data_IF_745441892047
#
_entry.id   IF_745441892047
#
_cell.length_a   1.000
_cell.length_b   1.000
_cell.length_c   1.000
_cell.angle_alpha   90.00
_cell.angle_beta   90.00
_cell.angle_gamma   90.00
#
_symmetry.space_group_name_H-M   'P 1'
#
loop_
_entity.id
_entity.type
_entity.pdbx_description
1 polymer ?
#
# COMPACT_ATOMS: atom_id res chain seq x y z
N UNK A 1 2.89 11.11 38.66
CA UNK A 1 2.55 9.77 38.38
C UNK A 1 3.19 9.32 37.11
N UNK A 2 4.56 8.18 37.64
CA UNK A 2 5.15 8.09 36.93
C UNK A 2 5.12 7.13 35.61
N UNK A 3 5.24 7.24 35.05
CA UNK A 3 5.20 6.23 33.62
C UNK A 3 6.24 5.23 34.09
N UNK A 4 5.75 4.34 34.27
CA UNK A 4 6.35 3.25 34.92
C UNK A 4 7.04 2.77 33.90
N UNK A 5 8.75 2.11 33.34
CA UNK A 5 8.91 1.22 33.17
C UNK A 5 9.40 0.90 31.54
N UNK A 6 9.54 1.33 30.69
CA UNK A 6 9.76 0.91 29.53
C UNK A 6 11.43 1.07 29.60
N UNK A 7 12.03 0.02 29.64
CA UNK A 7 14.08 -0.01 29.61
C UNK A 7 14.28 0.62 27.76
N UNK A 8 15.31 1.30 27.93
CA UNK A 8 16.34 1.87 26.63
C UNK A 8 16.08 0.71 25.38
N UNK A 9 15.92 -0.20 25.37
CA UNK A 9 16.26 -1.54 24.28
C UNK A 9 14.43 -1.34 24.01
N UNK A 10 13.57 -1.26 24.79
CA UNK A 10 11.74 -0.73 24.41
C UNK A 10 11.58 0.17 23.50
N UNK A 11 12.06 1.12 23.92
CA UNK A 11 12.63 2.45 23.08
C UNK A 11 13.09 2.20 21.98
N UNK A 12 14.14 1.91 22.19
CA UNK A 12 14.78 1.68 20.67
C UNK A 12 14.08 0.52 19.34
N UNK A 13 13.50 -0.30 20.24
CA UNK A 13 12.55 -1.37 19.15
C UNK A 13 11.15 -0.52 18.76
N UNK A 14 11.10 0.80 19.06
CA UNK A 14 9.33 1.29 19.08
C UNK A 14 10.28 2.14 17.62
N UNK A 15 11.61 2.58 17.76
CA UNK A 15 12.00 4.01 16.64
C UNK A 15 12.72 2.88 15.62
N UNK A 16 12.52 1.99 15.49
CA UNK A 16 12.73 0.67 13.75
C UNK A 16 11.54 0.26 13.17
N UNK A 17 10.20 0.69 13.91
CA UNK A 17 8.74 -0.07 13.39
C UNK A 17 8.44 0.64 12.26
N UNK A 18 8.51 0.26 10.95
CA UNK A 18 7.67 0.46 9.93
C UNK A 18 6.37 0.80 9.66
N UNK A 19 5.99 1.99 9.69
CA UNK A 19 4.62 2.12 9.02
C UNK A 19 4.06 1.81 7.74
N UNK A 20 3.13 0.97 7.27
CA UNK A 20 3.13 -0.03 6.21
C UNK A 20 1.42 0.57 5.50
N UNK A 21 1.44 0.91 4.71
CA UNK A 21 -0.02 1.03 3.76
C UNK A 21 -0.46 -0.17 3.17
N UNK A 22 -1.00 -1.15 3.29
CA UNK A 22 -1.87 -2.01 2.39
C UNK A 22 -3.27 -1.68 1.62
N UNK A 23 -2.83 -1.94 0.52
CA UNK A 23 -4.15 -1.65 -0.42
C UNK A 23 -4.27 -2.86 -1.46
N UNK A 24 -3.07 -4.27 -1.25
CA UNK A 24 -3.26 -5.39 -1.91
C UNK A 24 -3.78 -6.30 -1.70
N UNK A 25 -2.76 -7.58 -1.74
CA UNK A 25 -3.46 -8.51 -1.44
C UNK A 25 -2.43 -8.77 0.48
N UNK A 26 -1.83 -7.87 0.56
CA UNK A 26 -1.13 -7.46 2.10
C UNK A 26 -2.54 -6.98 3.03
N UNK A 27 -3.68 -6.85 2.42
CA UNK A 27 -4.95 -6.58 3.56
C UNK A 27 -5.70 -7.14 4.15
N UNK A 28 -5.00 -8.97 3.43
CA UNK A 28 -5.71 -10.26 3.74
C UNK A 28 -4.92 -10.44 4.93
N UNK A 29 -5.54 -10.86 5.76
CA UNK A 29 -5.09 -11.25 7.56
C UNK A 29 -4.41 -12.06 7.08
N UNK A 30 -4.90 -13.25 6.75
CA UNK A 30 -4.54 -15.13 6.93
C UNK A 30 -3.02 -15.03 5.94
N UNK A 31 -3.36 -14.00 4.99
CA UNK A 31 -1.79 -14.06 3.89
C UNK A 31 -1.01 -13.13 4.65
N UNK A 32 -1.13 -12.15 5.66
CA UNK A 32 -0.13 -11.48 6.51
C UNK A 32 0.25 -11.93 7.41
N UNK A 33 -0.19 -13.06 8.30
CA UNK A 33 -0.12 -13.66 9.44
C UNK A 33 0.73 -14.80 8.87
N UNK A 34 1.06 -15.21 7.69
CA UNK A 34 1.94 -16.00 7.56
C UNK A 34 3.40 -15.27 6.35
N UNK A 35 3.11 -14.40 6.38
CA UNK A 35 3.99 -13.55 5.66
C UNK A 35 4.81 -12.53 6.80
N UNK A 36 4.32 -12.19 7.46
CA UNK A 36 4.51 -11.32 8.67
C UNK A 36 4.18 -11.42 9.96
N UNK A 37 4.29 -12.89 10.76
CA UNK A 37 3.66 -13.07 11.67
C UNK A 37 3.75 -12.16 12.87
N UNK A 38 4.56 -11.35 12.90
CA UNK A 38 5.09 -10.22 14.10
C UNK A 38 4.47 -8.61 13.71
N UNK A 39 3.73 -8.70 12.53
CA UNK A 39 2.69 -7.39 12.28
C UNK A 39 1.81 -7.12 12.88
N UNK A 40 1.80 -6.07 12.97
CA UNK A 40 0.38 -5.67 14.03
C UNK A 40 -0.58 -4.55 13.18
N UNK A 41 -1.94 -4.87 13.35
CA UNK A 41 -2.72 -3.93 12.72
C UNK A 41 -2.81 -2.76 13.45
N UNK A 42 -2.91 -1.72 12.60
CA UNK A 42 -3.15 -0.17 13.42
C UNK A 42 -4.15 0.10 13.14
N UNK A 43 -5.19 -0.42 11.47
CA UNK A 43 -6.78 -0.19 11.69
C UNK A 43 -6.78 0.41 10.07
N UNK A 44 -8.10 1.12 9.61
CA UNK A 44 -8.35 1.12 8.27
C UNK A 44 -7.83 2.77 7.92
N UNK A 45 -7.34 2.58 7.03
CA UNK A 45 -6.82 4.24 6.56
C UNK A 45 -7.52 4.34 5.25
N UNK A 46 -7.52 5.60 4.68
CA UNK A 46 -7.53 5.54 3.47
C UNK A 46 -6.84 6.97 2.16
N UNK A 47 -6.19 6.81 1.40
CA UNK A 47 -5.18 7.41 0.70
C UNK A 47 -6.25 7.83 -0.42
N UNK A 48 -5.83 9.80 -0.08
CA UNK A 48 -6.57 10.42 -1.13
C UNK A 48 -5.56 10.53 -2.29
N UNK A 49 -6.53 10.85 -3.70
CA UNK A 49 -5.93 11.81 -4.51
C UNK A 49 -5.14 10.56 -5.44
N UNK A 50 -5.32 9.20 -5.06
CA UNK A 50 -4.86 7.60 -5.89
C UNK A 50 -6.12 7.09 -6.14
N UNK A 51 -5.84 6.85 -6.91
CA UNK A 51 -6.46 5.25 -7.67
C UNK A 51 -5.68 4.15 -7.57
N UNK A 52 -6.53 2.94 -6.97
CA UNK A 52 -5.93 1.72 -7.24
C UNK A 52 -6.44 1.23 -9.03
N UNK A 53 -4.99 -0.12 -9.45
CA UNK A 53 -4.92 -0.40 -10.30
C UNK A 53 -4.31 -1.63 -10.22
N UNK A 54 -4.96 -2.08 -11.60
CA UNK A 54 -4.02 -3.56 -11.55
C UNK A 54 -3.02 -3.16 -13.37
N UNK A 55 -1.97 -3.85 -12.47
CA UNK A 55 -0.91 -3.37 -13.92
C UNK A 55 0.09 -4.95 -13.84
N UNK A 56 0.80 -4.85 -14.87
CA UNK A 56 2.08 -5.72 -15.09
C UNK A 56 1.12 -7.29 -15.54
N UNK A 57 1.38 -8.28 -14.33
CA UNK A 57 0.80 -9.37 -14.64
C UNK A 57 -0.48 -9.17 -13.81
N UNK A 58 -1.14 -8.25 -13.72
CA UNK A 58 -2.46 -8.25 -12.77
C UNK A 58 -2.29 -7.95 -11.36
N UNK A 59 -1.14 -7.57 -10.82
CA UNK A 59 -1.14 -7.51 -9.45
C UNK A 59 -1.91 -5.55 -9.23
N UNK A 60 -1.83 -5.49 -8.19
CA UNK A 60 -2.48 -3.63 -7.98
C UNK A 60 -1.59 -3.00 -7.34
N UNK A 61 -1.59 -1.98 -8.19
CA UNK A 61 -0.62 -0.78 -7.61
C UNK A 61 -1.34 0.36 -7.48
N UNK A 62 -0.80 1.58 -6.86
CA UNK A 62 -2.07 3.03 -6.72
C UNK A 62 -0.62 3.68 -7.06
N UNK A 63 -1.98 4.88 -7.94
CA UNK A 63 -1.42 5.68 -8.86
C UNK A 63 -2.21 7.01 -8.43
N UNK A 64 -1.25 8.82 -8.67
CA UNK A 64 -1.84 9.53 -8.22
C UNK A 64 -2.98 9.79 -9.49
N UNK A 65 -4.07 10.18 -8.90
CA UNK A 65 -5.48 10.76 -9.34
C UNK A 65 -6.10 11.66 -8.56
N UNK A 66 -6.61 12.76 -8.75
CA UNK A 66 -7.13 13.96 -8.18
C UNK A 66 -8.67 13.53 -7.71
N UNK A 67 -9.37 13.60 -6.64
CA UNK A 67 -10.71 13.11 -6.57
C UNK A 67 -10.72 11.86 -5.65
N UNK A 68 -9.46 11.05 -6.60
CA UNK A 68 -10.38 9.69 -6.04
C UNK A 68 -9.63 9.06 -4.31
N UNK A 69 -10.19 8.10 -4.05
CA UNK A 69 -9.41 7.49 -2.64
C UNK A 69 -9.58 6.09 -3.13
N UNK A 70 -8.36 5.50 -2.10
CA UNK A 70 -8.31 4.18 -2.04
C UNK A 70 -8.05 3.80 -0.54
N UNK A 71 -8.85 2.86 0.05
CA UNK A 71 -9.49 2.09 1.18
C UNK A 71 -7.86 1.43 1.33
N UNK A 72 -7.74 1.02 2.44
CA UNK A 72 -6.72 0.16 2.74
C UNK A 72 -6.45 -0.18 4.31
N UNK A 73 -5.41 -1.13 4.98
CA UNK A 73 -5.16 -1.28 5.93
C UNK A 73 -3.41 -0.49 6.64
N UNK A 74 -3.48 0.10 7.44
CA UNK A 74 -2.32 0.42 8.58
C UNK A 74 -2.10 -0.49 9.26
N UNK A 75 -0.70 -1.15 8.71
CA UNK A 75 0.43 -2.08 9.71
C UNK A 75 1.35 -1.38 10.20
N UNK A 76 2.15 -1.95 11.33
CA UNK A 76 3.02 -1.70 11.71
C UNK A 76 4.21 -3.15 11.84
N UNK A 77 5.47 -2.84 11.08
CA UNK A 77 5.85 -3.75 10.62
C UNK A 77 7.39 -3.41 11.55
N UNK A 78 7.67 -4.89 11.87
CA UNK A 78 9.12 -5.07 12.44
C UNK A 78 10.42 -5.15 11.41
N UNK A 79 10.96 -4.58 11.26
CA UNK A 79 12.29 -4.82 10.48
C UNK A 79 12.22 -5.96 9.63
N UNK A 80 12.28 -7.60 10.47
CA UNK A 80 11.74 -9.03 10.27
C UNK A 80 10.98 -8.69 8.98
N UNK A 81 10.07 -8.78 9.66
CA UNK A 81 9.05 -7.97 8.46
C UNK A 81 8.98 -7.38 7.05
N UNK A 82 9.46 -6.00 7.35
CA UNK A 82 9.69 -5.22 6.30
C UNK A 82 10.86 -6.13 5.20
N UNK A 83 11.44 -6.59 5.78
CA UNK A 83 12.47 -7.68 4.88
C UNK A 83 11.93 -8.93 4.47
N UNK A 84 10.91 -9.77 5.34
CA UNK A 84 10.21 -10.38 4.45
C UNK A 84 9.02 -9.95 3.46
N UNK A 85 8.63 -8.58 3.33
CA UNK A 85 7.14 -8.02 2.43
C UNK A 85 8.56 -7.57 1.33
N UNK A 86 9.88 -7.11 1.38
CA UNK A 86 10.44 -6.54 0.43
C UNK A 86 11.14 -7.97 -0.28
N UNK A 87 11.18 -8.93 -0.18
CA UNK A 87 11.17 -10.44 -0.73
C UNK A 87 9.63 -10.86 -1.37
N UNK A 88 8.90 -10.27 -1.01
CA UNK A 88 7.35 -10.84 -1.29
C UNK A 88 7.15 -9.97 -2.50
N UNK A 89 7.83 -8.87 -2.35
CA UNK A 89 6.91 -7.53 -3.39
C UNK A 89 8.03 -7.42 -5.10
N UNK A 90 9.36 -8.08 -4.42
CA UNK A 90 10.19 -8.17 -4.94
C UNK A 90 10.83 -7.09 -5.28
N UNK A 91 11.32 -6.52 -3.70
CA UNK A 91 11.81 -4.62 -3.71
C UNK A 91 13.24 -4.99 -4.31
N UNK A 92 13.96 -4.30 -5.07
CA UNK A 92 13.08 -3.15 -5.54
C UNK A 92 12.76 -2.70 -7.26
N UNK A 93 12.77 -4.17 -7.79
CA UNK A 93 12.27 -4.18 -8.98
C UNK A 93 11.20 -4.41 -9.49
N UNK A 94 10.23 -5.25 -8.57
CA UNK A 94 9.05 -5.48 -9.25
C UNK A 94 8.09 -3.80 -8.55
N UNK A 95 8.07 -3.74 -7.23
CA UNK A 95 7.61 -2.88 -6.50
C UNK A 95 8.92 -1.72 -5.99
N UNK A 96 8.46 -0.48 -5.68
CA UNK A 96 9.58 0.66 -5.10
C UNK A 96 8.50 0.86 -3.88
N UNK A 97 9.47 1.21 -2.63
CA UNK A 97 9.11 2.20 -1.57
C UNK A 97 8.58 3.20 -1.87
N UNK A 98 7.63 3.65 -1.61
CA UNK A 98 7.22 5.76 -1.72
C UNK A 98 6.17 6.24 -0.32
N UNK A 99 6.88 7.04 -0.08
CA UNK A 99 6.00 7.75 1.37
C UNK A 99 4.66 8.65 0.92
N UNK A 100 3.86 7.85 1.27
CA UNK A 100 2.64 8.31 1.07
C UNK A 100 1.84 8.97 2.49
N UNK A 101 0.53 10.24 2.16
CA UNK A 101 0.24 9.99 3.37
C UNK A 101 -1.05 9.64 3.42
N UNK A 102 -1.18 9.18 4.05
CA UNK A 102 -3.02 8.27 4.65
C UNK A 102 -3.29 9.13 5.67
N UNK A 103 -5.01 9.08 5.56
CA UNK A 103 -5.82 9.65 7.08
C UNK A 103 -6.31 8.66 7.70
N UNK A 104 -6.09 8.50 8.59
CA UNK A 104 -6.88 7.92 10.16
C UNK A 104 -8.32 8.14 9.44
N UNK A 105 -9.26 7.33 10.69
CA UNK A 105 -10.66 7.32 10.97
C UNK A 105 -11.14 8.09 11.76
N UNK A 106 -9.55 9.25 12.71
CA UNK A 106 -10.25 10.13 13.04
C UNK A 106 -9.30 11.57 12.60
N UNK A 107 -9.33 11.30 11.22
CA UNK A 107 -9.23 12.40 10.41
C UNK A 107 -7.28 12.88 10.32
N UNK A 108 -6.61 12.30 10.82
CA UNK A 108 -5.10 12.83 11.33
C UNK A 108 -4.55 11.82 10.31
N UNK A 109 -3.52 13.12 8.79
CA UNK A 109 -2.63 12.77 8.50
C UNK A 109 -1.33 12.26 9.04
N UNK A 110 -1.12 11.01 8.32
CA UNK A 110 -0.01 10.27 8.11
C UNK A 110 0.88 10.05 7.43
N UNK A 111 2.22 10.02 7.57
CA UNK A 111 2.99 9.66 6.63
C UNK A 111 3.89 8.11 6.65
N UNK A 112 3.74 7.48 5.96
CA UNK A 112 3.65 5.86 5.84
C UNK A 112 4.50 5.21 4.27
N UNK A 113 5.18 4.49 4.95
CA UNK A 113 5.55 3.26 3.58
C UNK A 113 3.99 2.39 3.16
N UNK A 114 4.07 2.81 1.38
CA UNK A 114 3.62 1.33 0.72
C UNK A 114 5.01 1.33 -0.19
N UNK A 115 4.29 0.18 -0.66
CA UNK A 115 4.91 -0.52 -1.93
C UNK A 115 4.09 -0.31 -3.46
N UNK A 116 4.58 0.43 -4.50
CA UNK A 116 4.32 1.38 -5.92
C UNK A 116 5.00 0.38 -6.62
N UNK A 117 4.08 -0.24 -7.74
CA UNK A 117 4.68 -0.95 -8.80
C UNK A 117 5.89 -0.22 -9.53
N UNK A 118 6.92 -0.59 -9.91
CA UNK A 118 8.01 -0.07 -10.01
C UNK A 118 7.72 -0.45 -11.99
N UNK A 119 8.33 0.85 -12.77
CA UNK A 119 8.51 1.40 -13.99
C UNK A 119 9.16 -0.10 -14.55
N UNK A 120 9.08 -0.74 -16.12
CA UNK A 120 7.87 -0.31 -16.77
C UNK A 120 6.26 -1.07 -16.47
N UNK A 121 6.54 -2.05 -15.50
CA UNK A 121 5.22 -3.12 -15.36
C UNK A 121 4.19 -2.06 -15.24
N UNK A 122 4.54 -0.82 -14.12
CA UNK A 122 3.29 -0.17 -13.80
C UNK A 122 2.30 0.15 -15.34
N UNK A 123 2.61 0.22 -16.60
CA UNK A 123 1.86 0.69 -17.51
C UNK A 123 1.18 -0.23 -18.44
N UNK A 124 1.31 -1.43 -18.15
CA UNK A 124 0.60 -2.10 -19.21
C UNK A 124 -0.73 -2.95 -18.20
N UNK A 125 -2.02 -2.65 -18.23
CA UNK A 125 -3.44 -3.15 -17.77
C UNK A 125 -3.26 -4.09 -18.06
N UNK A 126 -3.53 -5.07 -16.75
CA UNK A 126 -3.78 -6.63 -17.04
C UNK A 126 -4.55 -6.76 -15.90
N UNK A 127 -5.41 -7.80 -16.06
CA UNK A 127 -7.01 -8.21 -15.28
C UNK A 127 -6.37 -9.68 -14.20
N UNK A 128 -6.65 -9.10 -12.74
CA UNK A 128 -6.07 -9.59 -11.78
C UNK A 128 -6.51 -11.61 -11.70
N UNK A 129 -6.05 -12.85 -11.34
CA UNK A 129 -6.46 -13.47 -11.45
C UNK A 129 -7.49 -13.73 -10.31
N UNK A 130 -8.85 -14.53 -10.61
CA UNK A 130 -9.92 -14.71 -9.77
C UNK A 130 -9.35 -14.70 -8.56
N UNK A 131 -8.07 -15.57 -8.32
CA UNK A 131 -7.62 -15.77 -7.03
C UNK A 131 -7.34 -14.83 -5.68
N UNK A 132 -6.30 -14.43 -6.78
CA UNK A 132 -5.91 -12.51 -6.23
C UNK A 132 -6.54 -11.95 -5.95
N UNK A 133 -8.03 -11.18 -6.93
CA UNK A 133 -9.07 -10.54 -6.64
C UNK A 133 -9.84 -10.95 -5.31
N UNK A 134 -9.89 -12.19 -5.48
CA UNK A 134 -10.79 -12.84 -4.22
C UNK A 134 -9.91 -12.63 -2.84
N UNK A 135 -8.87 -12.71 -2.86
CA UNK A 135 -8.16 -12.65 -1.44
C UNK A 135 -8.00 -11.12 -1.20
N UNK A 136 -7.97 -10.55 -2.10
CA UNK A 136 -7.91 -8.62 -1.59
C UNK A 136 -9.44 -8.44 -1.50
N UNK A 137 -10.91 -8.96 -1.68
CA UNK A 137 -11.83 -8.72 -1.25
C UNK A 137 -11.86 -8.90 0.00
N UNK A 138 -11.76 -10.37 -0.28
CA UNK A 138 -11.61 -10.68 1.90
C UNK A 138 -11.01 -10.34 2.54
N UNK A 139 -10.19 -9.83 2.67
CA UNK A 139 -9.13 -8.49 2.90
C UNK A 139 -10.14 -7.26 3.41
N UNK A 140 -11.06 -6.62 2.14
CA UNK A 140 -11.57 -5.59 2.63
C UNK A 140 -12.76 -5.88 3.62
N UNK A 141 -13.63 -6.54 3.27
CA UNK A 141 -14.43 -7.58 3.92
C UNK A 141 -14.01 -7.72 5.39
N UNK A 142 -13.16 -8.20 5.65
CA UNK A 142 -12.51 -8.44 7.32
C UNK A 142 -12.00 -7.60 8.20
N UNK A 143 -11.93 -6.67 7.36
CA UNK A 143 -11.72 -5.32 7.77
C UNK A 143 -12.49 -3.95 7.72
N UNK A 144 -13.64 -4.44 7.39
CA UNK A 144 -15.02 -3.42 7.67
C UNK A 144 -14.56 -2.25 6.22
N UNK A 145 -13.81 -2.44 4.98
CA UNK A 145 -13.13 -1.49 4.42
C UNK A 145 -14.44 -1.38 2.95
N UNK A 146 -14.54 -0.33 2.57
CA UNK A 146 -15.27 -0.33 1.34
C UNK A 146 -14.64 -1.08 -0.04
N UNK A 147 -15.50 -1.77 -0.88
CA UNK A 147 -14.48 -2.40 -1.72
C UNK A 147 -15.11 -1.64 -3.17
N UNK A 148 -15.56 -0.09 -3.04
CA UNK A 148 -15.84 0.26 -3.94
C UNK A 148 -14.48 0.59 -5.05
N UNK A 149 -13.16 1.37 -4.09
CA UNK A 149 -12.10 1.16 -4.87
C UNK A 149 -11.61 0.44 -5.81
N UNK A 150 -11.74 -0.95 -5.44
CA UNK A 150 -11.51 -2.23 -6.10
C UNK A 150 -12.48 -2.58 -7.12
N UNK A 151 -13.70 -2.77 -6.92
CA UNK A 151 -14.53 -2.30 -8.08
C UNK A 151 -14.25 -1.75 -9.53
N UNK A 152 -13.87 -0.49 -8.89
CA UNK A 152 -13.84 0.54 -9.74
C UNK A 152 -12.42 -0.15 -10.39
N UNK A 153 -11.37 -0.30 -9.81
CA UNK A 153 -10.20 -0.70 -10.54
C UNK A 153 -10.40 -2.03 -11.19
N UNK A 154 -11.26 -2.58 -10.75
CA UNK A 154 -11.24 -4.07 -11.77
C UNK A 154 -12.14 -3.13 -13.55
N UNK A 155 -13.48 -2.68 -13.12
CA UNK A 155 -14.24 -2.19 -14.16
C UNK A 155 -13.10 -1.23 -15.34
N UNK A 156 -12.51 -0.28 -14.96
CA UNK A 156 -11.31 -0.17 -15.27
C UNK A 156 -10.41 -0.30 -16.37
N UNK A 157 -9.78 -1.40 -15.58
CA UNK A 157 -9.01 -2.52 -16.43
C UNK A 157 -9.55 -3.55 -16.86
N UNK A 158 -10.91 -3.74 -17.02
CA UNK A 158 -11.62 -4.07 -18.21
C UNK A 158 -11.54 -3.33 -19.17
N UNK A 159 -12.18 -1.86 -19.00
CA UNK A 159 -12.18 -1.09 -20.44
C UNK A 159 -10.64 -0.46 -20.57
N UNK A 160 -9.64 -0.54 -20.19
CA UNK A 160 -8.48 -0.27 -20.53
C UNK A 160 -7.70 -2.16 -21.66
N UNK A 161 -7.87 -2.48 -21.14
CA UNK A 161 -7.63 -4.36 -21.63
C UNK A 161 -7.95 -4.09 -22.98
N UNK A 162 -9.46 -4.02 -23.28
CA UNK A 162 -10.44 -4.04 -24.38
C UNK A 162 -9.93 -2.86 -25.43
N UNK A 163 -10.01 -1.65 -24.84
CA UNK A 163 -9.68 -0.78 -25.49
C UNK A 163 -8.60 -0.50 -26.20
N UNK A 164 -7.10 -1.20 -25.39
CA UNK A 164 -5.95 -1.46 -26.43
C UNK A 164 -4.86 -0.12 -25.81
N UNK A 165 -5.78 0.63 -24.17
CA UNK A 165 -5.02 1.84 -24.43
C UNK A 165 -3.95 1.49 -23.26
N UNK A 166 -2.80 1.75 -23.20
CA UNK A 166 -1.33 1.41 -22.77
C UNK A 166 -1.41 2.72 -21.73
N UNK A 167 -1.03 3.31 -20.74
CA UNK A 167 -0.78 4.13 -20.14
C UNK A 167 0.21 5.22 -20.18
N UNK A 168 0.37 6.28 -20.87
CA UNK A 168 1.41 7.32 -20.75
C UNK A 168 2.03 7.56 -19.78
N UNK A 169 3.57 7.90 -19.58
CA UNK A 169 4.09 7.45 -17.89
C UNK A 169 4.04 9.23 -17.73
N UNK A 170 3.10 9.53 -16.72
CA UNK A 170 2.89 10.71 -16.18
C UNK A 170 4.23 11.07 -15.24
N UNK A 171 4.61 12.11 -15.46
CA UNK A 171 5.80 12.52 -15.11
C UNK A 171 5.46 12.78 -13.48
N UNK A 172 6.02 12.24 -12.65
CA UNK A 172 6.13 12.17 -11.31
C UNK A 172 7.11 13.46 -10.66
N UNK A 173 5.93 14.45 -10.49
CA UNK A 173 6.84 15.26 -9.58
C UNK A 173 8.17 14.83 -8.38
N UNK A 174 9.18 14.92 -8.67
CA UNK A 174 10.08 14.72 -7.69
C UNK A 174 9.94 15.95 -6.59
N UNK A 175 9.20 15.71 -5.40
CA UNK A 175 9.26 16.69 -4.75
C UNK A 175 10.80 16.64 -4.50
N UNK A 176 11.14 18.05 -3.77
CA UNK A 176 12.68 18.83 -3.76
C UNK A 176 12.83 18.31 -2.45
N UNK A 177 13.74 18.34 -1.88
CA UNK A 177 14.01 18.50 -0.39
C UNK A 177 14.00 19.58 -0.03
N UNK A 178 13.67 20.37 1.13
CA UNK A 178 13.72 21.68 1.68
C UNK A 178 15.01 21.70 2.12
N UNK A 179 16.23 22.77 1.12
CA UNK A 179 17.76 23.01 1.44
C UNK A 179 17.25 23.15 2.79
N UNK A 180 18.06 22.88 3.48
CA UNK A 180 19.32 23.25 4.69
C UNK A 180 19.49 24.56 4.78
N UNK A 181 19.04 25.46 5.26
CA UNK A 181 19.70 26.96 5.60
C UNK A 181 20.66 27.09 6.40
N UNK A 182 21.61 27.85 6.22
CA UNK A 182 23.15 27.74 7.15
C UNK A 182 22.67 28.97 7.47
#
# INVERSE_FOLDING_TARGET
PYLCGRNAAEWLIDMEETLYFAYGSNINLEQMAHRCPDAQIVGPVTLENYELRFRGSGFATVTPKKGSVVHGLLWKLTPESERALDRYEGYPRHYTKEQVSVRTTDDAAVSVMAYVMAEPMCRQPALPSPYYYRAIQQGFEANGLSVESLEEAWNRTIDEVWSGKVDRPQKRNKVKPKGQER
#
